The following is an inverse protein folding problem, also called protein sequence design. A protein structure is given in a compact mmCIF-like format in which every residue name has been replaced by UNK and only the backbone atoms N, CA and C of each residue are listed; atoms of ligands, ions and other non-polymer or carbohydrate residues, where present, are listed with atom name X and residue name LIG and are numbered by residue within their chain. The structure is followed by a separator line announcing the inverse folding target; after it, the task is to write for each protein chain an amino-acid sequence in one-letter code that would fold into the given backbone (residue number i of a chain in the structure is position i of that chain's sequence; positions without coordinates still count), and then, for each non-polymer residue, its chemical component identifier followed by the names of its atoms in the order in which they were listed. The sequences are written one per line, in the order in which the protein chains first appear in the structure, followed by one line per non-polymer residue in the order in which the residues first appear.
data_IF_926933868776
#
_entry.id   IF_926933868776
#
_cell.length_a   1.000
_cell.length_b   1.000
_cell.length_c   1.000
_cell.angle_alpha   90.00
_cell.angle_beta   90.00
_cell.angle_gamma   90.00
#
_symmetry.space_group_name_H-M   'P 1'
#
loop_
_entity.id
_entity.type
_entity.pdbx_description
1 polymer ?
#
# COMPACT_ATOMS: atom_id res chain seq x y z
N UNK A 1 15.10 0.21 4.89
CA UNK A 1 14.09 0.32 5.77
C UNK A 1 12.76 0.48 5.35
N UNK A 2 13.00 1.80 4.61
CA UNK A 2 11.99 2.96 3.77
C UNK A 2 10.93 2.34 2.98
N UNK A 3 11.69 1.14 1.97
CA UNK A 3 10.86 0.51 1.31
C UNK A 3 9.62 -0.77 1.78
N UNK A 4 10.03 -0.90 2.90
CA UNK A 4 8.96 -1.23 3.62
C UNK A 4 7.38 -0.86 4.03
N UNK A 5 7.52 0.73 4.40
CA UNK A 5 6.48 2.30 4.06
C UNK A 5 5.52 1.83 2.64
N UNK A 6 6.37 1.54 1.69
CA UNK A 6 5.70 0.91 0.59
C UNK A 6 5.03 0.17 0.72
N UNK A 7 5.24 -1.23 0.95
CA UNK A 7 4.90 -2.41 1.11
C UNK A 7 3.72 -2.39 2.05
N UNK A 8 3.91 -1.81 3.56
CA UNK A 8 2.87 -1.63 3.97
C UNK A 8 1.90 -0.64 3.73
N UNK A 9 1.49 0.19 3.01
CA UNK A 9 0.45 1.32 1.94
C UNK A 9 -0.33 0.26 1.42
N UNK A 10 -0.13 -0.52 0.83
CA UNK A 10 -0.82 -1.96 0.16
C UNK A 10 -1.62 -2.33 1.38
N UNK A 11 -1.07 -2.70 3.03
CA UNK A 11 -1.78 -3.37 3.72
C UNK A 11 -2.99 -2.43 4.86
N UNK A 12 -2.44 -0.99 4.52
CA UNK A 12 -3.12 0.02 4.88
C UNK A 12 -4.32 0.01 4.22
N UNK A 13 -4.79 0.64 2.94
CA UNK A 13 -5.17 0.38 1.90
C UNK A 13 -6.53 -0.83 2.16
N UNK A 14 -5.99 -1.89 2.16
CA UNK A 14 -6.61 -3.17 2.50
C UNK A 14 -7.81 -3.11 3.95
N UNK A 15 -6.96 -2.69 4.50
CA UNK A 15 -7.87 -2.14 5.86
C UNK A 15 -8.57 -1.05 5.88
N UNK A 16 -7.87 -0.25 5.33
CA UNK A 16 -9.09 0.87 5.24
C UNK A 16 -10.35 0.71 4.40
N UNK A 17 -10.22 0.05 3.38
CA UNK A 17 -11.28 -0.08 2.02
C UNK A 17 -11.76 -1.52 2.35
N UNK A 18 -11.21 -2.13 2.77
CA UNK A 18 -11.91 -3.61 3.53
C UNK A 18 -12.18 -4.24 4.35
N UNK A 19 -11.67 -3.29 5.44
CA UNK A 19 -11.52 -3.72 6.55
C UNK A 19 -11.09 -5.33 7.39
N UNK A 20 -10.37 -5.83 6.19
CA UNK A 20 -9.65 -7.02 6.53
C UNK A 20 -8.17 -6.86 6.77
N UNK A 21 -7.54 -7.91 7.80
CA UNK A 21 -6.19 -8.28 7.94
C UNK A 21 -5.72 -8.75 6.55
N UNK A 22 -4.54 -8.35 6.60
CA UNK A 22 -4.01 -9.57 5.22
C UNK A 22 -2.10 -9.53 5.18
N UNK A 23 -1.60 -10.27 4.41
CA UNK A 23 -0.04 -10.23 4.57
C UNK A 23 0.58 -9.70 3.12
N UNK A 24 1.63 -9.39 2.90
CA UNK A 24 2.10 -9.19 1.68
C UNK A 24 3.00 -10.49 1.13
N UNK A 25 2.51 -10.81 -0.20
CA UNK A 25 2.83 -12.05 -0.71
C UNK A 25 4.15 -12.19 -1.69
N UNK A 26 3.90 -11.33 -2.67
CA UNK A 26 5.07 -11.07 -4.10
C UNK A 26 5.19 -9.59 -4.14
N UNK A 27 6.00 -9.19 -5.34
CA UNK A 27 5.92 -8.20 -6.03
C UNK A 27 6.16 -8.40 -7.32
N UNK A 28 5.75 -8.44 -8.20
CA UNK A 28 5.99 -8.70 -9.31
C UNK A 28 7.32 -8.05 -10.27
N UNK A 29 7.50 -6.68 -9.82
CA UNK A 29 8.74 -6.07 -10.67
C UNK A 29 8.63 -4.36 -9.77
N UNK A 30 9.65 -4.13 -9.30
CA UNK A 30 10.21 -3.13 -8.92
C UNK A 30 11.17 -2.46 -9.54
N UNK A 31 11.00 -0.80 -9.64
CA UNK A 31 11.87 -0.06 -10.38
C UNK A 31 12.24 1.19 -9.51
N UNK A 32 13.44 2.05 -9.71
CA UNK A 32 13.95 2.86 -8.36
C UNK A 32 15.11 4.03 -9.55
N UNK A 33 14.44 4.90 -9.53
CA UNK A 33 14.97 6.43 -9.85
C UNK A 33 15.37 6.83 -8.99
N UNK A 34 15.18 6.94 -8.02
CA UNK A 34 15.94 7.68 -7.00
C UNK A 34 15.71 7.22 -5.54
N UNK A 35 16.41 7.41 -4.44
CA UNK A 35 16.47 6.77 -3.30
C UNK A 35 15.02 7.34 -2.85
N UNK A 36 14.44 6.99 -1.83
CA UNK A 36 13.63 7.42 -0.71
C UNK A 36 14.09 8.14 0.22
N UNK A 37 13.56 9.76 0.11
CA UNK A 37 13.84 10.84 1.45
C UNK A 37 13.83 9.87 2.68
N UNK A 38 14.79 10.15 3.34
CA UNK A 38 14.80 9.52 4.96
C UNK A 38 14.49 10.98 6.04
N UNK A 39 14.66 11.81 5.52
CA UNK A 39 14.53 13.00 6.66
C UNK A 39 13.34 14.17 5.79
N UNK A 40 13.20 13.95 5.08
CA UNK A 40 11.98 14.74 4.21
C UNK A 40 10.68 13.64 4.16
N UNK A 41 9.39 14.84 4.06
CA UNK A 41 7.83 13.99 3.67
C UNK A 41 8.54 13.05 1.92
N UNK A 42 7.63 12.40 2.01
CA UNK A 42 7.23 11.73 0.19
C UNK A 42 6.13 11.08 -0.18
N UNK A 43 5.24 10.85 -0.64
CA UNK A 43 3.96 10.40 -1.02
C UNK A 43 4.20 8.86 -1.49
N UNK A 44 2.94 8.09 -1.28
CA UNK A 44 2.93 6.77 -1.45
C UNK A 44 1.44 6.80 -2.30
N UNK A 45 1.54 6.69 -3.36
CA UNK A 45 -0.16 6.15 -4.25
C UNK A 45 -0.14 4.81 -4.41
N UNK A 46 -1.18 4.06 -3.80
CA UNK A 46 -1.58 3.01 -4.06
C UNK A 46 -2.80 2.83 -5.50
N UNK A 47 -2.54 2.19 -6.56
CA UNK A 47 -3.09 2.95 -7.81
C UNK A 47 -3.34 1.02 -8.67
N UNK A 48 -4.42 1.47 -9.46
CA UNK A 48 -4.68 -0.46 -10.16
C UNK A 48 -4.99 -1.06 -9.38
N UNK A 49 -5.97 -0.94 -7.95
CA UNK A 49 -6.46 -2.14 -7.30
C UNK A 49 -7.24 -2.50 -7.95
N UNK A 50 -6.74 -4.29 -7.86
CA UNK A 50 -7.66 -5.28 -8.40
C UNK A 50 -7.93 -6.06 -6.99
N UNK A 51 -9.17 -6.23 -6.79
CA UNK A 51 -9.65 -8.12 -5.90
C UNK A 51 -9.39 -8.84 -6.52
N UNK A 52 -8.89 -10.19 -5.75
CA UNK A 52 -9.16 -11.51 -6.44
C UNK A 52 -9.95 -12.00 -5.06
N UNK A 53 -9.94 -13.17 -5.50
CA UNK A 53 -10.44 -14.45 -4.75
C UNK A 53 -10.13 -14.32 -3.43
N UNK A 54 -8.63 -14.15 -3.10
CA UNK A 54 -7.78 -14.28 -1.71
C UNK A 54 -7.30 -13.46 -0.97
N UNK A 55 -8.01 -11.45 -1.89
CA UNK A 55 -6.68 -10.59 -1.38
C UNK A 55 -6.87 -9.73 -2.72
N UNK A 56 -5.73 -8.73 -2.69
CA UNK A 56 -5.59 -7.76 -3.97
C UNK A 56 -4.25 -7.59 -4.25
N UNK A 57 -4.32 -6.75 -5.87
CA UNK A 57 -3.45 -6.97 -6.39
C UNK A 57 -3.33 -5.49 -6.64
N UNK A 58 -2.12 -4.89 -6.53
CA UNK A 58 -1.92 -3.60 -6.81
C UNK A 58 -0.72 -2.87 -7.04
N UNK A 59 -0.65 -1.57 -7.78
CA UNK A 59 0.77 -0.86 -8.25
C UNK A 59 1.26 0.10 -6.89
N UNK A 60 1.93 0.08 -6.46
CA UNK A 60 2.67 0.89 -5.45
C UNK A 60 3.75 2.32 -5.87
N UNK A 61 3.98 3.43 -5.83
CA UNK A 61 4.34 4.45 -6.44
C UNK A 61 4.87 5.60 -5.49
N UNK A 62 6.29 5.69 -5.10
CA UNK A 62 6.58 6.32 -4.26
C UNK A 62 6.91 7.47 -4.84
N UNK A 63 6.25 8.46 -4.63
CA UNK A 63 6.23 10.09 -5.34
C UNK A 63 7.25 11.08 -4.30
N UNK A 64 7.89 12.07 -4.95
CA UNK A 64 8.49 13.36 -3.93
C UNK A 64 6.90 14.84 -3.13
N UNK A 65 7.21 15.59 -3.20
CA UNK A 65 6.46 16.87 -2.86
C UNK A 65 6.13 17.09 -4.21
N UNK A 66 6.88 17.35 -5.55
CA UNK A 66 6.97 17.80 -6.75
C UNK A 66 6.19 16.66 -7.82
N UNK A 67 6.17 15.58 -6.91
CA UNK A 67 5.29 14.70 -7.83
C UNK A 67 6.30 13.55 -9.29
N UNK A 68 7.24 13.69 -8.44
CA UNK A 68 8.33 13.11 -9.61
C UNK A 68 8.39 11.85 -8.70
N UNK A 69 8.06 10.71 -9.51
CA UNK A 69 8.26 9.62 -9.13
C UNK A 69 10.04 8.68 -8.76
N UNK A 70 10.09 8.31 -7.19
CA UNK A 70 11.34 7.87 -7.13
C UNK A 70 11.12 6.41 -7.19
N UNK A 71 9.96 5.41 -6.92
CA UNK A 71 10.63 4.15 -6.79
C UNK A 71 8.71 3.66 -7.10
N UNK A 72 8.83 2.69 -8.00
CA UNK A 72 7.64 1.85 -8.11
C UNK A 72 7.63 0.52 -8.06
N UNK A 73 7.34 0.10 -7.38
CA UNK A 73 6.73 -1.52 -7.22
C UNK A 73 5.06 -2.10 -8.09
N UNK A 74 5.23 -2.55 -8.76
CA UNK A 74 3.90 -3.25 -9.75
C UNK A 74 3.75 -4.70 -9.35
N UNK A 75 2.63 -5.08 -9.57
CA UNK A 75 1.81 -6.26 -8.97
C UNK A 75 2.68 -6.63 -7.77
N UNK A 76 2.10 -5.73 -6.69
CA UNK A 76 2.41 -5.91 -5.39
C UNK A 76 0.77 -6.89 -4.81
N UNK A 77 1.22 -8.09 -4.76
CA UNK A 77 0.62 -8.91 -4.15
C UNK A 77 -0.28 -8.96 -2.33
N UNK A 78 -1.09 -8.79 -2.01
CA UNK A 78 -1.52 -9.25 -0.42
C UNK A 78 -2.48 -9.90 -0.55
N UNK A 79 -2.70 -11.06 0.33
CA UNK A 79 -3.47 -12.20 0.84
C UNK A 79 -4.50 -11.86 1.88
N UNK A 80 -5.59 -11.80 2.53
CA UNK A 80 -6.33 -11.59 3.10
C UNK A 80 -6.20 -12.77 4.09
N UNK A 81 -6.01 -12.70 5.22
CA UNK A 81 -6.00 -13.86 6.40
C UNK A 81 -6.79 -13.71 7.75
N UNK A 82 -7.90 -14.20 7.75
CA UNK A 82 -8.90 -14.53 8.91
C UNK A 82 -8.47 -14.65 10.14
N UNK A 83 -7.13 -15.58 10.14
CA UNK A 83 -6.85 -15.89 11.49
C UNK A 83 -5.67 -14.55 11.99
N UNK A 84 -5.68 -13.79 11.21
CA UNK A 84 -4.89 -12.40 11.67
C UNK A 84 -6.15 -11.49 12.14
N UNK A 85 -7.38 -11.97 11.58
CA UNK A 85 -8.37 -10.82 12.51
C UNK A 85 -8.13 -10.45 13.86
N UNK A 86 -8.50 -11.48 14.89
CA UNK A 86 -8.26 -11.66 16.03
C UNK A 86 -7.03 -11.09 16.56
N UNK A 87 -5.88 -10.65 15.90
CA UNK A 87 -4.85 -10.08 16.23
C UNK A 87 -5.14 -8.17 16.39
N UNK A 88 -5.92 -8.38 15.42
CA UNK A 88 -5.73 -6.43 14.82
C UNK A 88 -7.64 -6.06 15.51
N UNK A 89 -7.60 -4.93 16.33
CA UNK A 89 -9.01 -4.88 16.85
C UNK A 89 -9.37 -4.05 15.62
N UNK A 90 -10.55 -3.71 15.56
CA UNK A 90 -11.50 -2.98 14.50
C UNK A 90 -10.76 -1.63 14.44
N UNK A 91 -10.59 -1.40 13.11
CA UNK A 91 -10.27 -0.20 12.51
C UNK A 91 -10.99 1.29 13.11
N UNK A 92 -10.50 2.04 13.74
CA UNK A 92 -10.93 3.18 13.91
C UNK A 92 -10.97 4.34 12.26
N UNK A 93 -12.28 4.45 11.81
CA UNK A 93 -12.36 5.29 10.79
C UNK A 93 -12.37 6.50 11.16
N UNK A 94 -11.03 7.12 10.77
CA UNK A 94 -10.75 8.59 11.27
C UNK A 94 -10.50 9.21 9.40
N UNK A 95 -11.44 9.87 9.53
CA UNK A 95 -10.95 10.88 7.65
C UNK A 95 -11.78 9.98 6.68
N UNK A 96 -12.84 10.93 6.25
CA UNK A 96 -13.42 10.80 4.72
C UNK A 96 -11.91 11.49 3.83
N UNK A 97 -11.62 10.66 3.48
CA UNK A 97 -10.58 10.79 2.31
C UNK A 97 -11.23 11.24 1.52
N UNK A 98 -11.48 12.42 1.16
CA UNK A 98 -12.99 12.86 -0.20
C UNK A 98 -11.48 12.42 -1.45
N UNK A 99 -11.91 11.39 -2.19
CA UNK A 99 -10.86 11.31 -3.39
C UNK A 99 -11.96 12.21 -4.45
N UNK A 100 -11.60 13.39 -4.84
CA UNK A 100 -12.46 13.77 -5.86
C UNK A 100 -11.43 13.20 -6.67
N UNK A 101 -11.99 12.96 -7.99
CA UNK A 101 -11.58 12.50 -9.60
C UNK A 101 -12.06 13.83 -10.18
#
# INVERSE_FOLDING_TARGET
MLADLMLQSALVWVRRFRNRACLPMEIARARYFAPLPADQEFLIAVENVVAGPAGVTCSVTALDREGRVLQVMEGVSVVEDPQLEGKFGPAARTGAATVTV
#
